data_IF_939242430030
#
_entry.id   IF_939242430030
#
_cell.length_a   1.000
_cell.length_b   1.000
_cell.length_c   1.000
_cell.angle_alpha   90.00
_cell.angle_beta   90.00
_cell.angle_gamma   90.00
#
_symmetry.space_group_name_H-M   'P 1'
#
loop_
_entity.id
_entity.type
_entity.pdbx_description
1 polymer ?
#
# COMPACT_ATOMS: atom_id res chain seq x y z
N UNK A 1 -24.95 -16.14 0.14
CA UNK A 1 -24.01 -15.07 0.91
C UNK A 1 -23.62 -14.07 -0.35
N UNK A 2 -24.48 -13.04 -0.65
CA UNK A 2 -24.32 -11.97 -1.11
C UNK A 2 -22.67 -10.90 -0.80
N UNK A 3 -22.09 -10.85 -1.58
CA UNK A 3 -21.10 -9.53 -1.05
C UNK A 3 -20.87 -8.71 -1.73
N UNK A 4 -22.01 -7.81 -2.00
CA UNK A 4 -21.85 -6.52 -3.05
C UNK A 4 -22.38 -5.48 -1.45
N UNK A 5 -21.95 -4.33 -1.63
CA UNK A 5 -22.47 -3.01 -1.31
C UNK A 5 -24.03 -3.13 -1.94
N UNK A 6 -24.81 -2.20 -1.00
CA UNK A 6 -26.27 -1.97 -1.35
C UNK A 6 -26.52 -0.39 -1.87
N UNK A 7 -26.38 -0.40 -3.15
CA UNK A 7 -26.25 0.79 -3.78
C UNK A 7 -27.76 1.83 -3.78
N UNK A 8 -27.75 3.00 -4.04
CA UNK A 8 -29.20 3.57 -3.84
C UNK A 8 -30.70 3.00 -3.69
N UNK A 9 -30.77 2.91 -2.20
CA UNK A 9 -32.32 2.53 -2.17
C UNK A 9 -33.47 3.30 -2.89
N UNK A 10 -33.95 3.40 -3.75
CA UNK A 10 -35.29 4.62 -4.05
C UNK A 10 -36.20 3.73 -3.68
N UNK A 11 -37.02 4.35 -2.78
CA UNK A 11 -38.82 3.99 -2.80
C UNK A 11 -39.73 5.24 -3.32
N UNK A 12 -40.36 4.31 -4.17
CA UNK A 12 -41.64 4.95 -4.62
C UNK A 12 -43.43 4.91 -3.95
N UNK A 13 -43.94 5.94 -3.77
CA UNK A 13 -45.06 5.67 -3.25
C UNK A 13 -46.29 5.22 -4.32
N UNK A 14 -45.85 4.78 -5.39
CA UNK A 14 -46.59 4.17 -6.47
C UNK A 14 -45.98 3.38 -7.23
N UNK A 15 -46.80 2.46 -7.73
CA UNK A 15 -46.45 1.21 -8.97
C UNK A 15 -45.88 1.79 -9.91
N UNK A 16 -44.33 0.83 -10.50
CA UNK A 16 -43.51 1.62 -11.54
C UNK A 16 -44.36 0.55 -12.70
N UNK A 17 -44.20 1.11 -13.59
CA UNK A 17 -44.61 1.09 -14.92
C UNK A 17 -43.16 0.09 -15.15
N UNK A 18 -43.53 -1.13 -16.20
CA UNK A 18 -42.25 -2.34 -16.75
C UNK A 18 -41.57 -1.26 -17.83
N UNK A 19 -41.75 0.38 -18.08
CA UNK A 19 -40.91 0.70 -18.65
C UNK A 19 -39.99 1.81 -17.70
N UNK A 20 -40.39 1.94 -16.89
CA UNK A 20 -39.58 2.53 -15.59
C UNK A 20 -39.02 1.88 -14.80
N UNK A 21 -39.39 0.44 -15.03
CA UNK A 21 -38.59 -0.29 -14.11
C UNK A 21 -37.18 -1.01 -15.19
N UNK A 22 -37.24 -1.10 -16.62
CA UNK A 22 -36.55 -1.07 -17.90
C UNK A 22 -35.71 0.19 -17.33
N UNK A 23 -35.97 0.90 -17.32
CA UNK A 23 -34.93 2.75 -17.22
C UNK A 23 -34.55 2.67 -16.17
N UNK A 24 -35.04 2.09 -14.67
CA UNK A 24 -34.24 1.91 -13.71
C UNK A 24 -33.01 1.00 -13.68
N UNK A 25 -33.38 -0.42 -14.60
CA UNK A 25 -32.07 -1.33 -15.20
C UNK A 25 -31.37 -1.05 -15.92
N UNK A 26 -31.52 -0.21 -16.65
CA UNK A 26 -30.56 1.03 -18.17
C UNK A 26 -30.42 2.06 -18.04
N UNK A 27 -30.47 2.66 -16.62
CA UNK A 27 -29.50 3.90 -15.77
C UNK A 27 -28.61 2.86 -15.29
N UNK A 28 -27.53 2.71 -16.33
CA UNK A 28 -25.99 2.74 -15.77
C UNK A 28 -25.98 3.53 -14.66
N UNK A 29 -26.04 2.58 -13.29
CA UNK A 29 -24.71 3.06 -11.90
C UNK A 29 -23.41 3.50 -13.35
N UNK A 30 -22.47 4.34 -12.67
CA UNK A 30 -21.35 4.34 -13.02
C UNK A 30 -20.47 3.22 -12.61
N UNK A 31 -20.86 2.03 -13.40
CA UNK A 31 -20.00 1.01 -13.17
C UNK A 31 -19.37 1.36 -14.66
N UNK A 32 -19.18 2.69 -15.20
CA UNK A 32 -17.88 2.76 -16.02
C UNK A 32 -16.93 4.40 -15.42
N UNK A 33 -16.96 3.81 -13.52
CA UNK A 33 -16.09 4.58 -13.35
C UNK A 33 -15.24 3.40 -14.22
N UNK A 34 -14.14 3.64 -14.69
CA UNK A 34 -13.11 2.45 -15.49
C UNK A 34 -12.48 2.37 -14.36
N UNK A 35 -12.53 0.64 -13.43
CA UNK A 35 -11.49 0.76 -12.54
C UNK A 35 -9.94 1.34 -13.62
N UNK A 36 -10.03 2.55 -13.90
CA UNK A 36 -8.99 3.21 -13.78
C UNK A 36 -8.14 2.72 -13.01
N UNK A 37 -7.60 2.03 -13.01
CA UNK A 37 -5.73 1.29 -11.68
C UNK A 37 -5.22 2.20 -12.31
N UNK A 38 -5.68 3.47 -11.79
CA UNK A 38 -4.77 4.90 -11.60
C UNK A 38 -3.35 4.67 -10.88
N UNK A 39 -2.21 4.01 -11.70
CA UNK A 39 -1.03 4.03 -11.15
C UNK A 39 -0.97 5.29 -10.80
N UNK A 40 -0.25 4.58 -9.39
CA UNK A 40 0.12 5.93 -8.59
C UNK A 40 1.03 7.12 -8.84
N UNK A 41 0.28 8.28 -8.77
CA UNK A 41 1.32 9.59 -9.75
C UNK A 41 2.03 9.56 -9.07
N UNK A 42 2.17 9.32 -7.34
CA UNK A 42 3.77 9.31 -6.82
C UNK A 42 4.17 8.78 -6.25
N UNK A 43 5.94 8.68 -6.00
CA UNK A 43 6.06 7.49 -5.39
C UNK A 43 6.22 7.98 -3.73
N UNK A 44 5.90 7.25 -2.77
CA UNK A 44 5.50 7.39 -1.55
C UNK A 44 5.93 6.27 -0.55
N UNK A 45 6.88 6.97 0.56
CA UNK A 45 6.91 5.99 1.72
C UNK A 45 5.53 5.77 3.00
N UNK A 46 4.80 4.97 3.81
CA UNK A 46 4.02 5.40 4.03
C UNK A 46 4.92 5.18 5.99
N UNK A 47 4.11 5.80 6.89
CA UNK A 47 4.32 5.04 8.32
C UNK A 47 4.23 3.69 8.50
N UNK A 48 5.28 3.22 9.13
CA UNK A 48 4.76 1.90 9.66
C UNK A 48 4.22 1.41 10.45
N UNK A 49 3.01 0.24 10.70
CA UNK A 49 2.36 0.65 11.64
C UNK A 49 1.99 -1.42 11.77
N UNK A 50 1.98 -2.06 13.20
CA UNK A 50 1.79 -0.49 14.49
C UNK A 50 3.62 -0.05 14.51
N UNK A 51 3.44 1.00 15.34
CA UNK A 51 4.84 1.70 15.45
C UNK A 51 4.13 2.60 17.24
N UNK A 52 4.57 2.18 18.52
CA UNK A 52 5.74 1.04 18.53
C UNK A 52 5.32 -0.46 18.01
N UNK A 53 6.49 -1.31 18.07
CA UNK A 53 5.73 -2.32 17.23
C UNK A 53 6.37 -3.90 18.41
N UNK A 54 5.73 -5.22 18.28
CA UNK A 54 6.57 -6.03 18.78
C UNK A 54 5.49 -6.92 18.37
N UNK A 55 6.49 -8.26 18.13
CA UNK A 55 7.73 -8.70 17.05
C UNK A 55 8.08 -7.47 15.48
N UNK A 56 6.57 -7.79 15.19
CA UNK A 56 6.44 -7.21 13.97
C UNK A 56 5.49 -6.10 13.46
N UNK A 57 6.19 -5.19 12.10
CA UNK A 57 5.41 -4.41 11.30
C UNK A 57 5.55 -4.44 10.39
N UNK A 58 4.06 -3.66 9.77
CA UNK A 58 3.71 -3.30 8.26
C UNK A 58 4.91 -1.93 7.85
N UNK A 59 5.69 -2.70 6.86
CA UNK A 59 5.72 -0.97 5.98
C UNK A 59 5.53 -1.05 4.64
N UNK A 60 4.70 -0.09 4.21
CA UNK A 60 4.00 0.24 2.96
C UNK A 60 4.23 1.38 2.52
N UNK A 61 4.62 1.00 1.24
CA UNK A 61 5.11 1.93 0.14
C UNK A 61 4.46 1.64 -1.13
N UNK A 62 4.28 2.95 -1.75
CA UNK A 62 3.75 3.35 -3.12
C UNK A 62 4.88 4.12 -4.36
N UNK A 63 4.88 3.05 -5.55
CA UNK A 63 5.36 3.65 -6.81
C UNK A 63 4.63 3.91 -7.77
N UNK A 64 5.28 5.47 -8.22
CA UNK A 64 4.96 5.92 -9.22
C UNK A 64 5.21 4.81 -10.55
N UNK A 65 4.66 5.04 -11.72
CA UNK A 65 5.12 4.66 -13.19
C UNK A 65 6.79 4.89 -13.45
N UNK A 66 8.20 4.31 -13.56
CA UNK A 66 8.92 4.84 -13.95
C UNK A 66 8.68 5.03 -15.35
N UNK A 67 9.14 6.24 -16.13
CA UNK A 67 9.37 6.79 -17.31
C UNK A 67 8.30 5.94 -18.18
N UNK A 68 8.68 5.70 -19.53
CA UNK A 68 7.76 4.89 -20.57
C UNK A 68 7.50 3.38 -20.18
N UNK A 69 7.17 3.28 -19.07
CA UNK A 69 6.46 1.82 -19.15
C UNK A 69 8.08 1.00 -18.31
N UNK A 70 8.94 1.62 -17.48
CA UNK A 70 9.46 0.83 -16.98
C UNK A 70 9.11 0.49 -15.33
N UNK A 71 10.13 -0.57 -15.44
CA UNK A 71 10.17 -1.02 -13.84
C UNK A 71 10.93 -0.05 -12.99
N UNK A 72 10.80 0.13 -11.22
CA UNK A 72 11.33 1.09 -10.49
C UNK A 72 12.28 0.01 -10.00
N UNK A 73 13.40 0.47 -9.99
CA UNK A 73 14.34 -0.20 -8.98
C UNK A 73 14.26 0.04 -7.66
N UNK A 74 13.83 -0.97 -6.97
CA UNK A 74 13.45 -0.46 -5.68
C UNK A 74 14.56 -1.48 -4.31
N UNK A 75 14.88 -0.68 -3.54
CA UNK A 75 15.51 -0.47 -2.31
C UNK A 75 14.89 -0.44 -1.27
N UNK A 76 14.44 -1.29 -0.03
CA UNK A 76 14.05 -1.20 1.15
C UNK A 76 14.61 -1.39 2.24
N UNK A 77 15.99 -0.90 3.17
CA UNK A 77 17.01 -1.58 4.25
C UNK A 77 16.60 -0.48 5.58
N UNK A 78 16.64 -1.43 6.05
CA UNK A 78 16.72 -0.99 7.38
C UNK A 78 18.26 -0.59 8.64
N UNK A 79 18.22 0.59 9.05
CA UNK A 79 19.54 0.72 9.92
C UNK A 79 19.22 0.82 11.19
N UNK A 80 20.40 1.01 12.23
CA UNK A 80 20.38 1.33 13.69
C UNK A 80 20.63 2.88 13.69
N UNK A 81 20.40 3.32 14.71
CA UNK A 81 20.84 4.72 15.16
C UNK A 81 22.14 4.91 14.55
N UNK A 82 23.11 4.08 14.70
CA UNK A 82 24.18 4.19 13.87
C UNK A 82 24.30 4.74 11.90
N UNK A 83 23.64 4.19 11.61
CA UNK A 83 23.63 4.33 10.40
C UNK A 83 24.03 3.34 10.14
N UNK A 84 24.30 1.95 10.65
CA UNK A 84 24.71 0.32 10.34
C UNK A 84 23.46 -0.38 9.74
N UNK A 85 23.94 -1.40 8.37
CA UNK A 85 22.77 -1.65 7.86
C UNK A 85 21.97 -2.78 8.85
N UNK A 86 21.15 -2.94 9.04
CA UNK A 86 20.46 -3.99 9.79
C UNK A 86 19.71 -5.11 9.00
N UNK A 87 18.86 -5.10 7.91
CA UNK A 87 18.49 -6.07 7.14
C UNK A 87 18.24 -5.31 5.97
N UNK A 88 18.14 -5.67 4.91
CA UNK A 88 17.39 -5.24 3.56
C UNK A 88 15.89 -6.31 3.09
N UNK A 89 14.62 -5.70 3.24
CA UNK A 89 13.53 -5.88 2.72
C UNK A 89 13.22 -6.15 1.70
N UNK A 90 13.81 -5.45 1.06
CA UNK A 90 13.14 -5.50 -0.72
C UNK A 90 14.55 -4.96 -1.04
N UNK A 91 14.93 -5.40 -2.56
CA UNK A 91 15.87 -5.23 -3.56
C UNK A 91 15.57 -6.15 -4.63
N UNK A 92 14.48 -5.06 -5.42
CA UNK A 92 14.65 -5.76 -6.57
C UNK A 92 13.82 -4.65 -7.41
N UNK A 93 13.26 -5.23 -9.00
CA UNK A 93 12.85 -4.60 -10.20
C UNK A 93 10.75 -4.69 -9.72
N UNK A 94 10.30 -3.18 -9.34
CA UNK A 94 9.26 -3.80 -9.16
C UNK A 94 7.80 -2.63 -10.04
N UNK A 95 6.88 -2.75 -10.37
CA UNK A 95 6.17 -2.09 -11.40
C UNK A 95 5.55 -1.14 -10.82
N UNK A 96 4.97 0.28 -11.32
CA UNK A 96 3.94 1.12 -10.33
C UNK A 96 2.62 0.30 -9.48
N UNK A 97 2.80 0.54 -8.38
CA UNK A 97 1.86 0.04 -7.53
C UNK A 97 1.80 0.23 -6.10
N UNK A 98 0.96 -0.40 -5.21
CA UNK A 98 1.01 -0.23 -4.10
C UNK A 98 1.81 -1.71 -3.03
N UNK A 99 2.75 -1.77 -2.68
CA UNK A 99 3.34 -2.74 -1.76
C UNK A 99 3.32 -2.79 -0.33
N UNK A 100 3.29 -3.66 0.27
CA UNK A 100 3.70 -3.92 1.77
C UNK A 100 4.65 -4.70 1.88
N UNK A 101 5.51 -4.61 3.50
CA UNK A 101 6.51 -5.83 3.56
C UNK A 101 6.38 -5.60 5.13
N UNK A 102 6.52 -6.75 5.73
CA UNK A 102 6.42 -6.97 6.88
C UNK A 102 8.02 -7.08 7.68
N UNK A 103 8.08 -6.22 8.59
CA UNK A 103 9.62 -6.46 9.52
C UNK A 103 9.06 -7.13 10.72
N UNK A 104 10.30 -8.47 10.87
CA UNK A 104 9.83 -9.20 12.32
C UNK A 104 11.06 -8.89 13.58
N UNK A 105 11.57 -7.62 13.33
CA UNK A 105 12.76 -7.26 14.22
C UNK A 105 13.82 -8.06 13.93
N UNK A 106 14.27 -8.46 12.68
CA UNK A 106 15.43 -9.84 12.58
C UNK A 106 16.19 -8.90 11.80
N UNK A 107 17.43 -9.00 12.34
CA UNK A 107 19.12 -9.27 10.75
C UNK A 107 18.56 -9.48 9.46
N UNK A 108 19.63 -9.56 8.76
CA UNK A 108 19.84 -9.91 7.52
C UNK A 108 19.93 -11.79 7.64
N UNK A 109 21.13 -12.01 9.03
CA UNK A 109 21.16 -13.27 9.80
C UNK A 109 19.98 -14.11 10.18
N UNK A 110 18.70 -13.39 10.15
CA UNK A 110 17.54 -13.99 10.89
C UNK A 110 17.94 -13.72 12.70
N UNK A 111 18.22 -13.45 12.92
CA UNK A 111 19.01 -13.16 14.30
C UNK A 111 18.04 -11.82 15.19
N UNK A 112 17.15 -12.07 16.20
CA UNK A 112 16.62 -11.04 16.47
C UNK A 112 17.57 -9.68 17.04
N UNK A 113 16.87 -8.37 16.53
CA UNK A 113 17.37 -7.38 16.97
C UNK A 113 17.23 -6.66 18.61
N UNK A 114 17.47 -5.95 19.58
CA UNK A 114 17.47 -5.46 20.35
C UNK A 114 15.84 -4.57 20.46
N UNK A 115 15.60 -4.27 21.51
CA UNK A 115 14.69 -3.01 21.21
C UNK A 115 15.21 -1.83 21.24
N UNK A 116 14.94 -0.98 20.42
CA UNK A 116 15.25 0.71 20.09
C UNK A 116 15.04 1.11 18.97
N UNK A 117 15.47 2.20 18.72
CA UNK A 117 14.74 2.86 17.50
C UNK A 117 15.33 2.65 16.46
N UNK A 118 15.01 2.37 14.91
CA UNK A 118 15.19 1.77 13.46
C UNK A 118 15.12 2.75 12.54
N UNK A 119 15.58 2.92 11.39
CA UNK A 119 15.59 3.58 10.58
C UNK A 119 15.15 2.52 9.68
N UNK A 120 14.16 3.11 8.79
CA UNK A 120 14.00 2.52 7.59
C UNK A 120 13.57 3.36 6.10
N UNK A 121 14.53 2.79 5.20
CA UNK A 121 15.05 4.24 4.25
C UNK A 121 14.85 3.42 2.92
N UNK A 122 13.21 4.19 1.82
CA UNK A 122 12.89 3.03 0.81
C UNK A 122 13.86 4.16 -0.12
N UNK A 123 14.37 3.30 -1.39
CA UNK A 123 15.26 4.45 -2.50
C UNK A 123 14.53 3.82 -3.66
N UNK A 124 14.04 4.56 -5.05
CA UNK A 124 13.06 4.26 -6.04
C UNK A 124 14.15 5.23 -6.99
N UNK A 125 15.39 4.84 -7.70
CA UNK A 125 15.71 5.75 -8.45
C UNK A 125 16.82 6.98 -7.83
N UNK A 126 16.32 8.04 -7.83
CA UNK A 126 16.81 9.49 -7.48
C UNK A 126 15.87 9.47 -6.12
N UNK A 127 14.43 9.00 -6.15
CA UNK A 127 13.86 9.12 -4.72
C UNK A 127 14.09 8.19 -3.13
N UNK A 128 14.39 9.37 -2.48
CA UNK A 128 15.00 8.74 -1.17
C UNK A 128 13.90 8.92 -0.05
N UNK A 129 13.20 8.01 0.49
CA UNK A 129 12.40 8.93 1.69
C UNK A 129 13.03 7.54 2.95
N UNK A 130 13.08 8.43 3.93
CA UNK A 130 13.42 7.57 5.27
C UNK A 130 12.17 8.01 6.27
N UNK A 131 12.02 6.93 7.36
CA UNK A 131 11.23 6.66 8.35
C UNK A 131 11.55 6.14 9.78
N UNK A 132 11.72 6.78 10.81
CA UNK A 132 12.18 5.99 12.14
C UNK A 132 10.74 5.00 12.33
N UNK A 133 11.03 3.79 13.33
CA UNK A 133 10.10 3.31 13.77
C UNK A 133 10.62 2.44 14.86
N UNK A 134 9.96 1.68 16.36
CA UNK A 134 10.61 1.88 17.44
C UNK A 134 10.01 0.36 17.98
N UNK A 135 11.21 -0.29 18.57
CA UNK A 135 10.59 -1.80 18.36
C UNK A 135 11.00 -2.23 20.27
N UNK A 136 9.73 -2.86 20.61
CA UNK A 136 9.82 -3.34 21.82
C UNK A 136 9.99 -4.93 22.17
N UNK A 137 10.34 -5.10 22.57
CA UNK A 137 10.84 -6.58 22.94
C UNK A 137 11.39 -6.52 24.79
#
# INVERSE_FOLDING_TARGET
NFKGILDDIRIYNRVLTLQEIQELYQGSTPLDDPVTNELPTTTLLYPNYPNPFNPATAIRYQLSPAGQGASNNVELTIYNLLGQKVRTLVKARQSAGSYQVEWHGRDDFGRSVSSGIYIYRLRVGDYVKSRQMVLLR
#
